data_IF_692221738748
#
_entry.id   IF_692221738748
#
_cell.length_a   1.000
_cell.length_b   1.000
_cell.length_c   1.000
_cell.angle_alpha   90.00
_cell.angle_beta   90.00
_cell.angle_gamma   90.00
#
_symmetry.space_group_name_H-M   'P 1'
#
loop_
_entity.id
_entity.type
_entity.pdbx_description
1 polymer ?
#
# COMPACT_ATOMS: atom_id res chain seq x y z
N UNK A 1 -7.34 -7.07 12.33
CA UNK A 1 -8.36 -8.51 11.89
C UNK A 1 -9.38 -8.11 13.19
N UNK A 2 -10.52 -7.79 12.64
CA UNK A 2 -11.72 -8.27 13.70
C UNK A 2 -11.56 -8.93 14.60
N UNK A 3 -12.05 -8.90 16.04
CA UNK A 3 -11.79 -9.73 17.05
C UNK A 3 -13.20 -10.87 16.67
N UNK A 4 -13.34 -11.82 16.44
CA UNK A 4 -14.02 -12.93 16.50
C UNK A 4 -14.77 -13.36 17.47
N UNK A 5 -15.50 -13.15 18.50
CA UNK A 5 -15.91 -13.30 19.96
C UNK A 5 -16.60 -14.10 19.05
N UNK A 6 -16.57 -14.91 20.59
CA UNK A 6 -17.80 -15.68 21.39
C UNK A 6 -19.44 -15.90 20.71
N UNK A 7 -19.74 -15.36 20.09
CA UNK A 7 -21.28 -14.79 19.75
C UNK A 7 -21.48 -15.83 19.13
N UNK A 8 -23.08 -15.89 19.13
CA UNK A 8 -23.84 -17.33 18.31
C UNK A 8 -23.57 -16.83 17.35
N UNK A 9 -23.50 -18.49 16.22
CA UNK A 9 -23.51 -18.44 14.83
C UNK A 9 -24.12 -17.23 13.86
N UNK A 10 -25.52 -17.18 14.70
CA UNK A 10 -26.31 -16.57 13.49
C UNK A 10 -26.28 -14.89 13.72
N UNK A 11 -25.50 -14.09 14.59
CA UNK A 11 -25.35 -13.52 14.84
C UNK A 11 -23.71 -12.82 14.03
N UNK A 12 -22.77 -13.71 14.49
CA UNK A 12 -21.82 -14.36 13.36
C UNK A 12 -21.73 -13.85 11.82
N UNK A 13 -23.00 -14.38 11.26
CA UNK A 13 -23.10 -14.68 9.85
C UNK A 13 -24.08 -13.33 9.32
N UNK A 14 -24.84 -12.62 10.58
CA UNK A 14 -25.30 -11.59 9.73
C UNK A 14 -23.90 -10.08 10.20
N UNK A 15 -23.40 -10.35 10.95
CA UNK A 15 -22.53 -9.15 10.84
C UNK A 15 -21.70 -9.81 9.32
N UNK A 16 -20.92 -10.65 9.20
CA UNK A 16 -19.96 -11.38 8.08
C UNK A 16 -20.84 -10.81 6.73
N UNK A 17 -22.14 -11.24 7.07
CA UNK A 17 -22.50 -10.55 5.53
C UNK A 17 -23.11 -8.58 5.71
N UNK A 18 -23.21 -8.59 6.60
CA UNK A 18 -22.99 -6.55 6.53
C UNK A 18 -21.51 -6.44 6.05
N UNK A 19 -20.96 -6.90 6.64
CA UNK A 19 -19.23 -6.25 6.54
C UNK A 19 -18.84 -6.40 4.66
N UNK A 20 -19.38 -8.00 4.07
CA UNK A 20 -19.18 -8.36 2.58
C UNK A 20 -19.50 -6.78 1.83
N UNK A 21 -21.29 -6.78 2.20
CA UNK A 21 -21.61 -5.73 1.32
C UNK A 21 -21.22 -4.36 1.54
N UNK A 22 -20.74 -3.80 2.61
CA UNK A 22 -20.12 -2.90 2.56
C UNK A 22 -18.55 -2.92 2.15
N UNK A 23 -17.36 -3.70 1.90
CA UNK A 23 -16.47 -4.18 1.09
C UNK A 23 -17.05 -4.05 -0.65
N UNK A 24 -18.58 -4.67 -0.97
CA UNK A 24 -19.21 -4.89 -2.43
C UNK A 24 -19.08 -3.02 -2.95
N UNK A 25 -19.63 -2.78 -1.76
CA UNK A 25 -19.86 -0.82 -2.38
C UNK A 25 -18.18 0.14 -2.57
N UNK A 26 -17.76 -0.86 -1.43
CA UNK A 26 -16.26 0.40 -1.12
C UNK A 26 -15.72 -0.34 -2.59
N UNK A 27 -15.86 -0.97 -3.11
CA UNK A 27 -15.39 -1.74 -4.44
C UNK A 27 -15.72 -1.37 -5.85
N UNK A 28 -17.31 -1.18 -5.93
CA UNK A 28 -18.24 -1.13 -6.92
C UNK A 28 -17.16 -0.29 -8.44
N UNK A 29 -16.46 0.60 -7.71
CA UNK A 29 -15.67 1.18 -8.85
C UNK A 29 -14.49 0.85 -9.28
N UNK A 30 -13.75 -0.38 -8.57
CA UNK A 30 -12.75 -1.08 -8.89
C UNK A 30 -12.28 -1.84 -10.05
N UNK A 31 -11.31 -1.73 -10.52
CA UNK A 31 -11.22 -2.87 -11.56
C UNK A 31 -10.11 -3.21 -11.09
N UNK A 32 -9.82 -4.80 -11.83
CA UNK A 32 -9.14 -5.94 -11.41
C UNK A 32 -8.20 -6.16 -12.80
N UNK A 33 -6.89 -5.94 -12.82
CA UNK A 33 -6.04 -6.25 -14.03
C UNK A 33 -5.15 -7.37 -13.94
N UNK A 34 -4.48 -8.24 -14.41
CA UNK A 34 -3.80 -9.03 -14.63
C UNK A 34 -2.85 -9.22 -15.68
N UNK A 35 -1.43 -9.04 -15.63
CA UNK A 35 -0.72 -8.37 -16.39
C UNK A 35 0.80 -7.79 -15.63
N UNK A 36 1.59 -7.59 -16.22
CA UNK A 36 2.76 -6.81 -16.65
C UNK A 36 2.47 -5.34 -15.93
N UNK A 37 2.74 -5.01 -14.96
CA UNK A 37 2.54 -3.82 -13.85
C UNK A 37 2.88 -2.57 -14.47
N UNK A 38 4.08 -2.68 -15.61
CA UNK A 38 4.16 -1.06 -16.15
C UNK A 38 3.36 -1.05 -17.64
N UNK A 39 2.58 -1.81 -17.78
CA UNK A 39 1.64 -1.76 -18.57
C UNK A 39 0.89 -0.34 -18.16
N UNK A 40 0.70 -0.44 -16.93
CA UNK A 40 -0.28 0.50 -16.13
C UNK A 40 0.28 1.85 -15.90
N UNK A 41 1.18 1.85 -15.21
CA UNK A 41 2.42 2.94 -14.47
C UNK A 41 2.64 3.72 -15.95
N UNK A 42 1.94 3.98 -16.63
CA UNK A 42 2.34 5.47 -17.64
C UNK A 42 1.52 6.68 -17.00
N UNK A 43 2.22 7.62 -16.08
CA UNK A 43 2.46 8.96 -15.66
C UNK A 43 1.23 9.58 -15.96
N UNK A 44 1.20 10.10 -17.37
CA UNK A 44 0.09 10.36 -18.43
C UNK A 44 -1.19 10.08 -18.19
N UNK A 45 -1.26 8.44 -18.42
CA UNK A 45 -2.42 7.77 -17.92
C UNK A 45 -3.25 7.81 -16.67
N UNK A 46 -2.57 7.89 -15.43
CA UNK A 46 -2.77 7.70 -14.17
C UNK A 46 -2.93 8.97 -13.34
N UNK A 47 -2.49 10.44 -14.40
CA UNK A 47 -2.89 11.67 -13.83
C UNK A 47 -4.06 12.14 -14.90
N UNK A 48 -4.52 11.55 -15.59
CA UNK A 48 -5.55 12.29 -16.42
C UNK A 48 -6.55 13.13 -15.88
N UNK A 49 -7.14 12.29 -14.98
CA UNK A 49 -8.46 12.91 -14.71
C UNK A 49 -7.54 13.93 -13.26
N UNK A 50 -6.70 14.12 -12.96
CA UNK A 50 -6.48 14.38 -11.28
C UNK A 50 -4.83 14.05 -11.04
N UNK A 51 -5.19 14.71 -9.40
CA UNK A 51 -3.98 13.52 -8.69
C UNK A 51 -4.33 12.55 -8.58
N UNK A 52 -3.53 10.91 -8.92
CA UNK A 52 -3.70 9.85 -8.85
C UNK A 52 -2.65 9.22 -7.36
N UNK A 53 -3.05 8.24 -6.52
CA UNK A 53 -2.42 7.69 -5.62
C UNK A 53 -1.63 6.30 -6.20
N UNK A 54 -0.65 5.84 -6.22
CA UNK A 54 -0.42 4.53 -6.18
C UNK A 54 0.48 3.47 -5.37
N UNK A 55 0.33 2.73 -4.89
CA UNK A 55 -0.06 1.79 -3.87
C UNK A 55 1.30 0.67 -4.48
N UNK A 56 2.53 0.71 -4.46
CA UNK A 56 3.64 -0.60 -5.07
C UNK A 56 3.98 -1.07 -3.96
N UNK A 57 3.49 -2.43 -4.05
CA UNK A 57 4.35 -3.71 -3.28
C UNK A 57 4.53 -4.88 -3.78
N UNK A 58 5.89 -4.60 -4.73
CA UNK A 58 6.48 -6.00 -5.45
C UNK A 58 6.88 -6.86 -4.34
N UNK A 59 7.55 -8.09 -5.09
CA UNK A 59 8.14 -8.97 -4.46
C UNK A 59 9.40 -8.67 -3.95
N UNK A 60 9.58 -8.17 -2.21
CA UNK A 60 11.00 -7.81 -1.68
C UNK A 60 11.76 -8.94 -2.27
N UNK A 61 13.10 -8.05 -2.94
CA UNK A 61 14.72 -8.56 -3.15
C UNK A 61 15.56 -9.59 -2.67
N UNK A 62 15.19 -9.67 -0.78
CA UNK A 62 15.86 -9.99 -0.11
C UNK A 62 14.88 -11.51 0.31
N UNK A 63 13.43 -11.94 0.19
CA UNK A 63 12.97 -12.81 -0.35
C UNK A 63 13.37 -13.65 -0.82
N UNK A 64 13.02 -15.16 -0.74
CA UNK A 64 12.79 -16.14 -1.28
C UNK A 64 11.45 -16.30 -2.31
N UNK A 65 11.36 -16.45 -3.29
CA UNK A 65 10.60 -15.97 -4.03
C UNK A 65 9.23 -16.85 -3.84
N UNK A 66 8.25 -16.17 -3.49
CA UNK A 66 7.25 -16.62 -2.73
C UNK A 66 5.90 -17.28 -3.60
N UNK A 67 6.30 -16.44 -5.50
CA UNK A 67 5.24 -16.53 -5.99
C UNK A 67 5.74 -17.38 -7.70
N UNK A 68 4.52 -17.86 -8.12
CA UNK A 68 5.37 -18.91 -9.64
C UNK A 68 6.01 -17.58 -10.76
N UNK A 69 5.67 -16.28 -10.42
CA UNK A 69 6.30 -15.97 -11.20
C UNK A 69 7.17 -14.48 -10.77
N UNK A 70 7.88 -14.89 -9.73
CA UNK A 70 8.46 -13.86 -9.08
C UNK A 70 10.18 -13.71 -9.92
N UNK A 71 10.40 -12.39 -10.58
CA UNK A 71 11.53 -11.56 -10.88
C UNK A 71 12.68 -11.24 -9.63
N UNK A 72 13.47 -10.99 -9.73
CA UNK A 72 14.34 -10.76 -8.76
C UNK A 72 14.63 -9.24 -9.35
N UNK A 73 14.04 -8.98 -10.44
CA UNK A 73 14.77 -7.25 -11.17
C UNK A 73 13.65 -6.69 -10.92
N UNK A 74 12.06 -7.17 -10.32
CA UNK A 74 10.63 -6.77 -10.46
C UNK A 74 10.89 -4.96 -9.27
N UNK A 75 11.55 -5.70 -7.77
CA UNK A 75 11.67 -4.44 -7.33
C UNK A 75 12.84 -3.25 -7.79
N UNK A 76 13.52 -4.05 -8.31
CA UNK A 76 14.94 -2.63 -8.86
C UNK A 76 14.03 -2.19 -9.86
N UNK A 77 12.97 -2.42 -10.37
CA UNK A 77 12.29 -1.57 -11.62
C UNK A 77 11.22 -0.97 -11.36
N UNK A 78 10.70 -1.07 -10.36
CA UNK A 78 9.53 -0.08 -9.57
C UNK A 78 10.44 0.54 -8.77
N UNK A 79 11.08 0.69 -8.28
CA UNK A 79 12.46 1.41 -7.75
C UNK A 79 12.91 2.38 -8.65
N UNK A 80 13.41 1.89 -9.89
CA UNK A 80 13.47 2.95 -10.89
C UNK A 80 12.99 3.81 -11.47
N UNK A 81 12.00 3.04 -11.56
CA UNK A 81 10.00 3.73 -11.65
C UNK A 81 9.76 5.05 -11.09
N UNK A 82 10.04 4.65 -9.65
CA UNK A 82 9.64 5.70 -8.48
C UNK A 82 10.01 6.70 -8.57
N UNK A 83 11.91 6.39 -8.84
CA UNK A 83 12.96 7.45 -9.14
C UNK A 83 12.86 8.70 -10.05
N UNK A 84 12.46 8.02 -11.24
CA UNK A 84 11.90 8.82 -12.59
C UNK A 84 10.56 9.47 -11.98
N UNK A 85 9.30 8.88 -11.23
CA UNK A 85 8.58 10.14 -11.22
C UNK A 85 7.99 10.46 -9.70
N UNK A 86 8.83 10.21 -8.68
CA UNK A 86 8.70 10.93 -7.52
C UNK A 86 8.47 12.29 -7.54
N UNK A 87 9.05 13.28 -8.40
CA UNK A 87 8.80 14.51 -7.78
C UNK A 87 7.27 15.40 -9.10
N UNK A 88 6.72 14.54 -9.25
CA UNK A 88 5.22 14.70 -10.49
C UNK A 88 4.56 15.05 -9.26
N UNK A 89 4.36 15.93 -9.00
CA UNK A 89 3.49 16.81 -8.28
C UNK A 89 1.46 16.16 -7.95
N UNK A 90 0.92 15.52 -9.23
CA UNK A 90 0.39 15.02 -9.66
C UNK A 90 0.20 12.96 -9.16
N UNK A 91 1.06 12.94 -8.61
CA UNK A 91 1.58 11.12 -8.16
C UNK A 91 2.09 11.58 -6.71
N UNK A 92 1.11 10.24 -6.00
CA UNK A 92 1.28 10.39 -4.75
C UNK A 92 1.75 8.81 -4.65
N UNK A 93 2.99 8.42 -4.32
CA UNK A 93 3.28 7.19 -4.51
C UNK A 93 3.91 6.72 -3.29
N UNK A 94 3.15 6.05 -2.72
CA UNK A 94 4.07 4.61 -1.46
C UNK A 94 4.60 3.35 -2.17
N UNK A 95 5.74 3.23 -2.05
CA UNK A 95 6.45 2.49 -2.25
C UNK A 95 6.64 1.18 -0.97
N UNK A 96 6.44 -0.18 -0.74
CA UNK A 96 6.92 -1.07 0.38
C UNK A 96 8.10 -1.96 -0.26
N UNK A 97 8.16 -2.22 1.24
CA UNK A 97 9.80 -3.07 0.73
C UNK A 97 10.09 -3.31 2.23
N UNK A 98 11.64 -3.85 2.30
CA UNK A 98 12.39 -4.17 3.34
C UNK A 98 13.02 -3.31 3.89
N UNK A 99 13.89 -3.07 5.21
CA UNK A 99 14.49 -1.68 5.55
C UNK A 99 16.22 -1.89 4.61
N UNK A 100 16.37 -1.27 4.17
CA UNK A 100 17.42 -1.00 2.92
C UNK A 100 17.49 -1.17 1.57
N UNK A 101 16.12 -1.46 1.76
CA UNK A 101 15.79 -1.95 0.43
C UNK A 101 15.84 -0.70 -0.93
N UNK A 102 15.38 0.39 -0.43
CA UNK A 102 14.81 1.46 -1.07
C UNK A 102 15.51 2.38 -0.48
N UNK A 103 16.85 2.55 0.32
CA UNK A 103 17.18 3.87 1.10
C UNK A 103 17.75 4.83 -0.15
N UNK A 104 18.17 4.67 -1.03
CA UNK A 104 18.40 5.75 -2.27
C UNK A 104 17.20 6.97 -2.64
N UNK A 105 15.97 6.33 -2.02
CA UNK A 105 14.74 7.22 -2.46
C UNK A 105 14.89 8.13 -0.91
N UNK A 106 15.57 8.01 -0.03
CA UNK A 106 15.30 9.06 1.04
C UNK A 106 16.44 9.89 0.53
N UNK A 107 17.61 10.32 -0.41
CA UNK A 107 18.09 11.25 -0.79
C UNK A 107 17.74 12.15 -1.39
N UNK A 108 16.45 11.86 -2.15
CA UNK A 108 15.12 12.06 -3.26
C UNK A 108 14.33 12.84 -2.52
N UNK A 109 14.14 13.19 -1.31
CA UNK A 109 13.35 13.68 -0.53
C UNK A 109 12.33 13.03 -0.06
N UNK A 110 12.39 11.23 -0.36
CA UNK A 110 11.33 10.54 0.31
C UNK A 110 11.29 10.34 1.73
N UNK A 111 10.11 10.20 1.96
CA UNK A 111 9.76 9.87 3.65
C UNK A 111 9.62 8.60 3.94
N UNK A 112 10.25 7.63 4.72
CA UNK A 112 10.36 6.61 5.02
C UNK A 112 9.13 6.21 6.39
N UNK A 113 8.47 5.45 6.49
CA UNK A 113 7.60 5.17 8.12
C UNK A 113 7.85 3.90 8.02
N UNK A 114 8.10 3.23 9.66
CA UNK A 114 8.25 2.02 9.78
C UNK A 114 6.69 1.54 10.59
N UNK A 115 6.58 0.46 10.29
CA UNK A 115 5.24 -0.10 11.53
C UNK A 115 5.65 -1.04 12.55
N UNK A 116 5.53 -1.51 13.40
CA UNK A 116 5.80 -2.52 14.29
C UNK A 116 4.62 -3.42 14.02
N UNK A 117 4.31 -4.61 13.93
CA UNK A 117 3.11 -5.26 13.45
C UNK A 117 3.13 -6.66 14.57
N UNK A 118 2.47 -5.62 15.16
CA UNK A 118 1.78 -6.20 16.25
C UNK A 118 1.24 -7.89 16.08
N UNK A 119 1.83 -9.27 15.75
CA UNK A 119 1.23 -10.42 15.51
C UNK A 119 0.42 -10.72 14.05
N UNK A 120 1.24 -11.08 13.20
CA UNK A 120 1.17 -11.45 12.04
C UNK A 120 1.41 -12.89 11.99
N UNK A 121 0.42 -14.00 10.68
CA UNK A 121 0.53 -15.00 10.48
C UNK A 121 2.18 -15.52 10.79
N UNK A 122 3.06 -15.41 10.30
CA UNK A 122 4.22 -15.61 9.98
C UNK A 122 5.54 -14.66 11.54
N UNK A 123 4.64 -13.90 12.46
CA UNK A 123 5.43 -13.23 13.57
C UNK A 123 5.52 -11.31 13.24
N UNK A 124 5.87 -10.98 13.89
CA UNK A 124 6.79 -9.30 13.77
C UNK A 124 7.69 -9.59 13.10
N UNK A 125 7.11 -8.88 11.85
CA UNK A 125 8.97 -8.79 10.63
C UNK A 125 8.91 -7.33 11.11
N UNK A 126 9.86 -6.98 11.98
CA UNK A 126 9.72 -5.25 12.04
C UNK A 126 10.70 -4.60 10.76
N UNK A 127 11.05 -5.13 9.42
CA UNK A 127 11.76 -4.74 8.54
C UNK A 127 11.03 -4.38 7.83
N UNK A 128 9.66 -4.30 7.98
CA UNK A 128 8.79 -3.79 6.86
C UNK A 128 8.53 -2.24 6.89
N UNK A 129 9.00 -1.80 5.47
CA UNK A 129 9.16 -0.13 5.67
C UNK A 129 8.11 0.23 4.27
N UNK A 130 7.47 1.67 4.10
CA UNK A 130 6.62 2.12 3.16
C UNK A 130 7.89 3.72 3.36
N UNK A 131 8.08 3.85 1.81
CA UNK A 131 8.82 5.27 1.27
C UNK A 131 7.72 6.28 0.35
N UNK A 132 7.54 7.02 1.54
CA UNK A 132 6.54 8.25 1.12
C UNK A 132 6.96 9.05 -0.16
N UNK A 133 6.38 9.89 -1.85
CA UNK A 133 7.18 10.59 -2.39
C UNK A 133 6.79 12.15 -1.46
N UNK A 134 7.54 12.75 -1.82
CA UNK A 134 7.62 14.25 -1.61
C UNK A 134 6.01 14.77 -1.57
N UNK A 135 5.48 14.47 -2.97
CA UNK A 135 4.13 15.03 -3.19
C UNK A 135 2.75 14.02 -1.87
N UNK A 136 2.96 13.07 -1.43
CA UNK A 136 2.01 12.51 -0.40
C UNK A 136 2.33 12.94 0.90
N UNK A 137 3.01 13.89 1.11
CA UNK A 137 3.50 14.53 2.37
C UNK A 137 2.82 16.16 2.18
N UNK A 138 1.71 16.63 1.67
CA UNK A 138 1.63 18.16 1.60
C UNK A 138 2.56 18.88 3.15
N UNK A 139 2.85 20.28 2.26
CA UNK A 139 3.83 20.65 2.94
C UNK A 139 3.21 21.74 4.05
N UNK A 140 1.69 21.56 4.51
CA UNK A 140 1.03 21.94 5.72
C UNK A 140 0.03 21.24 6.18
N UNK A 141 0.51 21.23 7.46
CA UNK A 141 -0.54 20.39 8.82
C UNK A 141 -0.41 18.81 8.81
N UNK A 142 0.04 18.00 8.83
CA UNK A 142 -0.06 16.80 9.17
C UNK A 142 -0.92 16.40 10.36
N UNK A 143 -2.18 16.87 10.39
CA UNK A 143 -2.64 16.09 11.02
C UNK A 143 -2.66 14.35 10.90
N UNK A 144 -1.64 13.61 11.62
CA UNK A 144 -1.86 12.36 11.79
C UNK A 144 -2.94 11.78 11.78
N UNK A 145 -3.46 11.51 10.46
CA UNK A 145 -4.59 10.41 9.79
C UNK A 145 -4.47 8.76 10.11
N UNK A 146 -4.47 9.03 11.49
CA UNK A 146 -4.38 7.81 12.04
C UNK A 146 -5.52 6.83 11.66
N UNK A 147 -4.56 5.97 10.12
CA UNK A 147 -5.91 5.57 9.46
C UNK A 147 -6.03 4.34 10.11
N UNK A 148 -5.70 3.85 11.61
CA UNK A 148 -6.59 3.06 12.59
C UNK A 148 -6.92 3.45 13.22
N UNK A 149 -7.59 4.19 13.47
CA UNK A 149 -8.47 4.83 14.55
C UNK A 149 -9.42 4.04 14.27
N UNK A 150 -10.51 3.85 15.36
CA UNK A 150 -12.03 3.50 15.54
C UNK A 150 -12.79 4.36 14.56
N UNK A 151 -13.60 3.89 13.99
CA UNK A 151 -14.26 5.24 13.68
C UNK A 151 -14.89 5.69 14.58
N UNK A 152 -15.31 7.08 15.24
CA UNK A 152 -15.90 7.89 16.34
C UNK A 152 -17.33 7.68 15.63
N UNK A 153 -17.85 7.04 16.74
CA UNK A 153 -19.30 6.83 17.03
C UNK A 153 -19.91 7.99 17.00
N UNK A 154 -20.87 8.50 15.75
CA UNK A 154 -22.09 9.34 15.80
C UNK A 154 -23.31 9.18 16.64
#
# INVERSE_FOLDING_TARGET
LPHLGDGGNGDRLAWLTGWFRDLQTAMEGARVCCGDWSRIMSPGTMTRNGTAAVLLDPPYSLTKAVYAHDSSTVSGDVRRWCIQNGDNPLLRIALCGHDTEHNELESLCWTVETWAKSGGYQGADDRERIWFSPACLGSETSERIDLFAPARSA
#
